data_IF_391735259183
#
_entry.id   IF_391735259183
#
_cell.length_a   1.000
_cell.length_b   1.000
_cell.length_c   1.000
_cell.angle_alpha   90.00
_cell.angle_beta   90.00
_cell.angle_gamma   90.00
#
_symmetry.space_group_name_H-M   'P 1'
#
loop_
_entity.id
_entity.type
_entity.pdbx_description
1 polymer ?
#
# COMPACT_ATOMS: atom_id res chain seq x y z
N UNK A 1 32.48 27.92 -18.53
CA UNK A 1 31.79 27.22 -17.39
C UNK A 1 30.53 27.25 -17.16
N UNK A 2 30.36 28.41 -17.17
CA UNK A 2 28.54 28.31 -17.08
C UNK A 2 27.57 27.51 -17.39
N UNK A 3 27.68 27.22 -19.03
CA UNK A 3 27.03 26.53 -19.66
C UNK A 3 27.26 24.76 -19.08
N UNK A 4 28.81 24.46 -19.20
CA UNK A 4 28.97 23.28 -18.20
C UNK A 4 28.24 23.13 -16.93
N UNK A 5 28.18 24.11 -16.11
CA UNK A 5 27.41 23.96 -15.00
C UNK A 5 25.98 23.27 -14.66
N UNK A 6 25.37 24.45 -15.79
CA UNK A 6 24.18 24.35 -16.32
C UNK A 6 23.73 22.64 -17.29
N UNK A 7 24.67 22.52 -17.90
CA UNK A 7 24.35 20.68 -18.10
C UNK A 7 24.14 19.81 -17.36
N UNK A 8 25.25 19.92 -16.14
CA UNK A 8 25.27 19.43 -15.20
C UNK A 8 23.72 19.03 -13.99
N UNK A 9 23.62 20.42 -14.04
CA UNK A 9 21.85 20.62 -13.47
C UNK A 9 20.60 19.92 -14.26
N UNK A 10 20.99 19.93 -15.35
CA UNK A 10 19.89 19.48 -16.33
C UNK A 10 19.91 17.94 -16.30
N UNK A 11 21.02 17.36 -16.12
CA UNK A 11 21.48 16.08 -15.94
C UNK A 11 21.33 15.55 -14.47
N UNK A 12 21.43 16.00 -13.20
CA UNK A 12 20.61 16.08 -12.27
C UNK A 12 19.00 16.35 -11.89
N UNK A 13 18.45 16.92 -12.89
CA UNK A 13 17.15 16.96 -12.96
C UNK A 13 16.55 15.81 -13.48
N UNK A 14 17.24 15.08 -14.77
CA UNK A 14 16.78 14.37 -15.27
C UNK A 14 17.23 12.81 -14.38
N UNK A 15 17.91 12.48 -13.62
CA UNK A 15 18.22 11.53 -12.94
C UNK A 15 17.55 11.66 -11.72
N UNK A 16 16.73 12.66 -11.07
CA UNK A 16 15.94 12.95 -9.94
C UNK A 16 14.80 12.42 -10.68
N UNK A 17 14.65 12.95 -11.61
CA UNK A 17 13.04 12.72 -12.02
C UNK A 17 12.84 11.11 -12.57
N UNK A 18 13.57 10.28 -13.02
CA UNK A 18 14.07 9.19 -12.92
C UNK A 18 13.79 8.24 -12.22
N UNK A 19 14.43 8.53 -11.19
CA UNK A 19 14.06 8.07 -9.68
C UNK A 19 13.19 8.25 -8.99
N UNK A 20 12.45 9.31 -9.18
CA UNK A 20 10.85 9.52 -8.24
C UNK A 20 10.19 8.46 -9.16
N UNK A 21 10.21 8.79 -10.34
CA UNK A 21 9.18 8.09 -11.63
C UNK A 21 9.41 5.97 -11.23
N UNK A 22 10.54 6.00 -11.13
CA UNK A 22 10.93 4.36 -10.66
C UNK A 22 9.78 4.24 -9.35
N UNK A 23 10.51 5.52 -8.37
CA UNK A 23 9.09 4.61 -7.03
C UNK A 23 8.03 4.88 -6.96
N UNK A 24 7.73 5.49 -7.71
CA UNK A 24 5.75 5.86 -8.20
C UNK A 24 5.43 4.64 -8.69
N UNK A 25 5.81 4.19 -9.81
CA UNK A 25 5.45 2.77 -10.47
C UNK A 25 5.79 1.57 -9.16
N UNK A 26 6.39 1.76 -8.41
CA UNK A 26 7.04 0.16 -7.79
C UNK A 26 5.77 0.53 -6.59
N UNK A 27 5.52 1.57 -5.92
CA UNK A 27 4.42 1.99 -4.94
C UNK A 27 2.81 1.80 -5.33
N UNK A 28 3.22 2.05 -6.86
CA UNK A 28 2.18 1.65 -7.64
C UNK A 28 1.37 0.23 -7.84
N UNK A 29 2.89 -0.20 -7.90
CA UNK A 29 2.18 -1.98 -8.24
C UNK A 29 2.39 -2.70 -6.45
N UNK A 30 2.57 -2.20 -5.67
CA UNK A 30 2.62 -2.47 -4.02
C UNK A 30 1.18 -2.10 -3.45
N UNK A 31 0.11 -0.96 -4.21
CA UNK A 31 -0.27 -0.62 -4.09
C UNK A 31 -2.12 -1.49 -4.51
N UNK A 32 -1.40 -2.14 -5.59
CA UNK A 32 -2.69 -3.22 -6.37
C UNK A 32 -2.41 -4.23 -5.96
N UNK A 33 -1.75 -5.04 -5.51
CA UNK A 33 -1.16 -6.03 -4.80
C UNK A 33 -1.82 -6.12 -3.23
N UNK A 34 -1.96 -5.07 -2.69
CA UNK A 34 -2.40 -4.75 -1.05
C UNK A 34 -4.17 -4.81 -1.15
N UNK A 35 -4.32 -4.17 -2.76
CA UNK A 35 -5.74 -4.11 -2.55
C UNK A 35 -6.30 -5.67 -3.21
N UNK A 36 -5.99 -6.21 -4.06
CA UNK A 36 -5.72 -7.70 -4.61
C UNK A 36 -5.72 -8.52 -3.12
N UNK A 37 -5.62 -8.12 -2.07
CA UNK A 37 -4.93 -8.86 -0.74
C UNK A 37 -5.94 -8.89 -0.19
N UNK A 38 -6.53 -7.47 -0.22
CA UNK A 38 -7.74 -6.96 1.11
C UNK A 38 -8.74 -7.56 0.26
N UNK A 39 -9.10 -7.44 -1.03
CA UNK A 39 -10.10 -8.30 -1.59
C UNK A 39 -10.73 -9.99 -1.28
N UNK A 40 -9.45 -10.71 -1.38
CA UNK A 40 -9.30 -11.84 -1.33
C UNK A 40 -9.76 -11.84 0.03
N UNK A 41 -9.18 -11.48 1.47
CA UNK A 41 -9.60 -11.51 3.10
C UNK A 41 -10.89 -10.96 2.54
N UNK A 42 -11.53 -10.19 2.01
CA UNK A 42 -13.04 -9.68 2.32
C UNK A 42 -13.33 -10.48 1.50
N UNK A 43 -13.55 -11.31 0.90
CA UNK A 43 -14.11 -12.69 0.18
C UNK A 43 -14.09 -13.49 1.66
N UNK A 44 -13.24 -14.27 2.22
CA UNK A 44 -13.02 -14.87 2.94
C UNK A 44 -14.14 -14.69 4.08
N UNK A 45 -13.69 -13.41 4.61
CA UNK A 45 -14.52 -13.00 5.70
C UNK A 45 -16.54 -13.02 5.05
N UNK A 46 -16.67 -12.95 4.27
CA UNK A 46 -18.08 -12.90 3.88
C UNK A 46 -18.24 -14.63 3.81
N UNK A 47 -17.29 -15.56 3.30
CA UNK A 47 -17.45 -16.85 3.36
C UNK A 47 -17.97 -17.65 4.82
N UNK A 48 -17.19 -16.83 5.84
CA UNK A 48 -17.06 -17.49 7.39
C UNK A 48 -18.23 -16.94 7.91
N UNK A 49 -19.16 -15.70 7.34
CA UNK A 49 -20.46 -14.89 7.68
C UNK A 49 -21.27 -15.89 7.69
N UNK A 50 -21.75 -16.45 6.31
CA UNK A 50 -22.27 -17.45 5.39
C UNK A 50 -22.37 -18.78 6.81
N UNK A 51 -21.17 -19.02 6.35
CA UNK A 51 -21.02 -20.57 7.27
C UNK A 51 -20.87 -20.45 9.11
N UNK A 52 -21.31 -19.07 9.48
CA UNK A 52 -21.83 -18.73 11.07
C UNK A 52 -22.72 -19.69 11.00
N UNK A 53 -24.01 -19.53 10.19
CA UNK A 53 -25.39 -20.04 10.42
C UNK A 53 -25.59 -21.50 10.05
N UNK A 54 -24.74 -22.45 10.26
CA UNK A 54 -24.78 -23.50 10.61
C UNK A 54 -23.83 -24.27 11.50
N UNK A 55 -23.35 -23.01 12.34
CA UNK A 55 -22.05 -23.66 13.14
C UNK A 55 -20.56 -23.01 12.68
N UNK A 56 -20.10 -22.62 13.60
CA UNK A 56 -18.86 -21.55 12.97
C UNK A 56 -17.70 -22.35 14.32
N UNK A 57 -16.94 -23.54 13.34
CA UNK A 57 -15.88 -24.35 13.94
C UNK A 57 -14.76 -23.43 14.18
N UNK A 58 -13.78 -23.83 15.23
CA UNK A 58 -12.84 -23.03 15.75
C UNK A 58 -11.90 -22.76 14.83
N UNK A 59 -11.74 -23.12 13.85
CA UNK A 59 -10.70 -22.97 12.25
C UNK A 59 -10.95 -21.62 12.11
N UNK A 60 -12.69 -21.62 11.90
CA UNK A 60 -13.30 -20.31 10.93
C UNK A 60 -13.11 -19.52 11.67
N UNK A 61 -13.06 -19.19 13.31
CA UNK A 61 -12.97 -18.05 14.53
C UNK A 61 -11.77 -17.23 14.52
N UNK A 62 -10.73 -18.03 14.20
CA UNK A 62 -8.94 -18.19 14.82
C UNK A 62 -8.85 -17.03 13.65
N UNK A 63 -9.33 -17.74 12.14
CA UNK A 63 -9.14 -16.93 10.79
C UNK A 63 -10.03 -16.07 10.52
N UNK A 64 -10.72 -15.68 10.91
CA UNK A 64 -11.78 -14.40 10.88
C UNK A 64 -11.02 -13.13 11.78
N UNK A 65 -10.63 -13.88 13.20
CA UNK A 65 -10.33 -12.62 13.98
C UNK A 65 -8.34 -12.26 13.39
N UNK A 66 -7.71 -13.42 13.11
CA UNK A 66 -6.03 -12.96 12.21
C UNK A 66 -6.64 -11.75 10.53
N UNK A 67 -7.84 -12.11 9.96
CA UNK A 67 -7.98 -11.38 8.83
C UNK A 67 -8.59 -9.84 9.43
N UNK A 68 -9.07 -9.86 10.40
CA UNK A 68 -9.47 -8.71 11.21
C UNK A 68 -8.69 -8.05 11.24
N UNK A 69 -7.49 -8.36 12.40
CA UNK A 69 -6.33 -7.71 12.09
C UNK A 69 -4.85 -7.61 11.52
N UNK A 70 -4.94 -8.35 10.18
CA UNK A 70 -4.18 -8.04 8.84
C UNK A 70 -4.93 -6.86 8.68
N UNK A 71 -6.31 -6.47 8.10
CA UNK A 71 -6.79 -5.77 7.76
C UNK A 71 -6.78 -4.21 8.62
N UNK A 72 -6.77 -4.06 9.74
CA UNK A 72 -6.48 -3.23 10.68
C UNK A 72 -5.26 -2.28 10.01
N UNK A 73 -4.03 -3.80 9.87
CA UNK A 73 -2.62 -3.22 10.00
C UNK A 73 -2.21 -2.94 8.64
N UNK A 74 -3.05 -3.19 7.59
CA UNK A 74 -3.08 -2.61 6.31
C UNK A 74 -3.52 -0.96 6.26
N UNK A 75 -4.45 -1.15 7.05
CA UNK A 75 -5.37 0.95 7.26
C UNK A 75 -4.18 1.33 7.65
N UNK A 76 -3.36 1.08 9.08
CA UNK A 76 -2.37 1.73 9.75
C UNK A 76 -1.20 1.88 8.72
N UNK A 77 -0.94 1.24 8.25
CA UNK A 77 0.08 1.17 7.16
C UNK A 77 -0.15 2.25 6.13
N UNK A 78 -1.64 2.30 5.18
CA UNK A 78 -1.88 3.49 4.76
C UNK A 78 -1.53 4.98 5.06
N UNK A 79 -2.72 4.89 6.30
CA UNK A 79 -2.57 6.11 7.04
C UNK A 79 -1.28 6.52 7.01
N UNK A 80 -0.32 5.88 7.83
CA UNK A 80 1.39 6.54 8.14
C UNK A 80 1.98 6.71 6.57
N UNK A 81 1.21 5.71 5.68
CA UNK A 81 2.20 6.53 4.01
C UNK A 81 1.67 7.55 3.94
N UNK A 82 0.04 8.06 3.62
CA UNK A 82 -0.64 9.38 3.32
C UNK A 82 -0.04 10.24 4.51
N UNK A 83 0.34 9.75 5.69
CA UNK A 83 0.69 11.05 6.85
C UNK A 83 2.23 11.73 6.35
N UNK A 84 3.03 10.40 5.68
CA UNK A 84 4.24 10.97 5.39
C UNK A 84 4.33 11.96 3.98
N UNK A 85 3.65 11.20 3.66
CA UNK A 85 3.00 12.26 2.31
C UNK A 85 2.66 13.23 2.35
N UNK A 86 1.33 13.72 2.97
CA UNK A 86 1.12 14.90 3.12
C UNK A 86 1.80 16.00 3.66
N UNK A 87 3.32 15.57 4.44
CA UNK A 87 4.20 16.23 5.14
C UNK A 87 4.98 17.06 3.90
N UNK A 88 5.33 16.15 2.92
CA UNK A 88 5.89 16.27 1.61
C UNK A 88 5.20 17.53 0.72
N UNK A 89 3.75 17.69 0.99
CA UNK A 89 3.32 18.70 0.26
C UNK A 89 2.77 20.21 1.27
N UNK A 90 3.04 20.07 2.43
CA UNK A 90 3.07 21.07 2.79
C UNK A 90 4.84 22.56 2.95
N UNK A 91 4.17 23.38 2.07
CA UNK A 91 5.54 24.60 1.57
C UNK A 91 5.01 25.68 3.33
#
# INVERSE_FOLDING_TARGET
MAETAITAVLAKIGQLAASEARVLLQVGDDLVLLRDRLEWLQAFLRDADRKRRAGTDQLTRVWVRQTRDIAFQAEDALDDFFYEVLKIYKW
#
